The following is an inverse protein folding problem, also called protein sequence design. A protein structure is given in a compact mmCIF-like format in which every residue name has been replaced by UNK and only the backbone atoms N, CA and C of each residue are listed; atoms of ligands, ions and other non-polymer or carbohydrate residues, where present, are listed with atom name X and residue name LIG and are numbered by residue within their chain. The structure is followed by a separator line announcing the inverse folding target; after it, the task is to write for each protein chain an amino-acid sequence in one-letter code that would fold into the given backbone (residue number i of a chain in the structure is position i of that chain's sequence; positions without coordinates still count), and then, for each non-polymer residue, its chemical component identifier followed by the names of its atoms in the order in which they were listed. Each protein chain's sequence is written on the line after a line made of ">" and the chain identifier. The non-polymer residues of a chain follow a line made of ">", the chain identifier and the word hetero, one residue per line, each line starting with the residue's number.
data_IF_657706788843
#
_entry.id   IF_657706788843
#
_cell.length_a   1.000
_cell.length_b   1.000
_cell.length_c   1.000
_cell.angle_alpha   90.00
_cell.angle_beta   90.00
_cell.angle_gamma   90.00
#
_symmetry.space_group_name_H-M   'P 1'
#
loop_
_entity.id
_entity.type
_entity.pdbx_description
1 polymer ?
#
# COMPACT_ATOMS: atom_id res chain seq x y z
N UNK A 1 30.29 5.55 0.59
CA UNK A 1 29.02 5.07 0.29
C UNK A 1 28.24 6.10 1.66
N UNK A 2 28.72 7.80 1.32
CA UNK A 2 27.90 8.68 2.37
C UNK A 2 26.27 8.50 1.97
N UNK A 3 25.59 8.21 3.30
CA UNK A 3 24.06 8.03 3.62
C UNK A 3 24.09 9.08 3.51
N UNK A 4 23.13 10.39 2.46
CA UNK A 4 22.39 11.46 2.78
C UNK A 4 21.20 11.04 3.53
N UNK A 5 20.83 10.23 4.37
CA UNK A 5 19.73 10.10 4.60
C UNK A 5 19.57 10.09 6.38
N UNK A 6 18.46 11.49 6.41
CA UNK A 6 18.35 11.56 7.32
C UNK A 6 18.92 10.66 8.69
N UNK A 7 19.22 10.92 9.60
CA UNK A 7 19.96 10.37 10.77
C UNK A 7 18.60 9.22 11.89
N UNK A 8 17.85 9.93 11.56
CA UNK A 8 16.57 9.85 12.71
C UNK A 8 15.53 8.93 11.22
N UNK A 9 16.03 9.09 9.91
CA UNK A 9 15.50 8.09 9.33
C UNK A 9 16.60 6.80 9.10
N UNK A 10 17.65 6.55 9.44
CA UNK A 10 18.45 5.58 9.76
C UNK A 10 17.86 5.25 10.96
N UNK A 11 17.80 5.33 11.92
CA UNK A 11 17.30 5.17 13.30
C UNK A 11 16.19 4.45 13.39
N UNK A 12 14.96 4.88 12.28
CA UNK A 12 13.38 4.23 12.63
C UNK A 12 13.84 3.18 11.72
N UNK A 13 14.77 2.81 10.58
CA UNK A 13 14.94 2.06 9.94
C UNK A 13 15.65 0.39 10.65
N UNK A 14 16.62 0.90 11.87
CA UNK A 14 17.46 0.12 12.19
C UNK A 14 16.51 -0.54 13.97
N UNK A 15 15.18 0.66 14.42
CA UNK A 15 14.55 0.06 15.47
C UNK A 15 13.83 -0.68 14.80
N UNK A 16 13.24 -0.84 13.31
CA UNK A 16 12.43 -1.98 12.67
C UNK A 16 12.91 -3.12 12.37
N UNK A 17 13.85 -3.33 12.04
CA UNK A 17 14.91 -4.58 11.79
C UNK A 17 14.84 -4.82 13.09
N UNK A 18 15.21 -4.36 14.01
CA UNK A 18 15.77 -4.72 15.27
C UNK A 18 13.97 -5.53 16.16
N UNK A 19 13.02 -4.74 15.80
CA UNK A 19 12.05 -5.38 16.11
C UNK A 19 11.55 -6.84 15.58
N UNK A 20 12.03 -6.91 14.11
CA UNK A 20 11.93 -7.81 13.68
C UNK A 20 12.65 -9.15 14.15
N UNK A 21 13.87 -8.98 14.23
CA UNK A 21 14.85 -10.07 15.03
C UNK A 21 14.21 -10.71 16.07
N UNK A 22 13.84 -9.71 17.20
CA UNK A 22 13.24 -9.85 17.81
C UNK A 22 11.90 -10.45 18.36
N UNK A 23 10.99 -10.29 17.16
CA UNK A 23 9.75 -11.05 17.01
C UNK A 23 10.00 -12.74 16.20
N UNK A 24 11.31 -12.82 15.91
CA UNK A 24 11.91 -14.46 15.31
C UNK A 24 11.74 -14.96 16.79
N UNK A 25 12.34 -14.65 17.80
CA UNK A 25 12.03 -15.41 18.84
C UNK A 25 13.40 -16.06 19.16
N UNK A 26 13.63 -16.63 21.07
CA UNK A 26 14.80 -16.74 21.23
C UNK A 26 15.06 -17.91 21.02
N UNK A 27 14.54 -18.95 19.82
CA UNK A 27 14.76 -20.58 19.61
C UNK A 27 15.68 -20.10 18.41
N UNK A 28 15.12 -18.99 17.18
CA UNK A 28 16.27 -18.67 16.40
C UNK A 28 17.04 -18.13 15.95
N UNK A 29 16.93 -17.46 17.18
CA UNK A 29 18.20 -16.51 18.08
C UNK A 29 19.45 -17.43 18.59
N UNK A 30 19.22 -18.73 18.96
CA UNK A 30 20.31 -19.77 19.60
C UNK A 30 20.79 -20.54 18.96
N UNK A 31 20.14 -20.86 16.78
CA UNK A 31 20.49 -21.92 16.04
C UNK A 31 21.13 -21.20 14.41
N UNK A 32 20.40 -19.87 14.35
CA UNK A 32 20.95 -18.79 13.34
C UNK A 32 22.03 -18.42 13.62
N UNK A 33 22.69 -18.12 12.59
CA UNK A 33 23.85 -17.12 12.27
C UNK A 33 23.32 -15.67 12.13
N UNK A 34 24.00 -14.77 12.72
CA UNK A 34 23.15 -13.07 12.40
C UNK A 34 23.35 -12.80 11.05
N UNK A 35 24.02 -13.39 10.03
CA UNK A 35 24.03 -13.32 8.65
C UNK A 35 22.65 -14.42 8.18
N UNK A 36 21.90 -15.19 8.87
CA UNK A 36 20.80 -16.10 8.42
C UNK A 36 19.86 -15.45 9.45
N UNK A 37 19.61 -14.67 10.18
CA UNK A 37 18.79 -13.53 11.21
C UNK A 37 18.71 -12.99 9.95
N UNK A 38 19.32 -11.91 9.70
CA UNK A 38 19.03 -10.74 8.80
C UNK A 38 18.41 -11.37 7.53
N UNK A 39 18.98 -12.22 6.65
CA UNK A 39 18.17 -12.60 5.52
C UNK A 39 16.89 -13.09 5.84
N UNK A 40 16.49 -13.62 6.55
CA UNK A 40 15.32 -14.23 7.06
C UNK A 40 14.01 -12.75 7.11
N UNK A 41 14.70 -11.83 8.19
CA UNK A 41 13.99 -10.57 8.26
C UNK A 41 13.91 -9.70 7.16
N UNK A 42 15.31 -9.82 6.20
CA UNK A 42 14.95 -9.05 4.48
C UNK A 42 13.74 -9.48 3.82
N UNK A 43 13.91 -11.50 3.84
CA UNK A 43 12.67 -11.82 3.10
C UNK A 43 11.10 -11.50 3.84
N UNK A 44 11.43 -11.35 5.24
CA UNK A 44 9.69 -11.11 5.90
C UNK A 44 9.82 -9.52 5.11
N UNK A 45 10.37 -8.55 5.53
CA UNK A 45 10.19 -7.23 4.71
C UNK A 45 9.72 -7.10 3.32
N UNK A 46 10.33 -7.79 2.24
CA UNK A 46 10.17 -7.73 1.06
C UNK A 46 8.77 -8.36 0.52
N UNK A 47 8.38 -9.48 1.52
CA UNK A 47 6.95 -9.75 1.26
C UNK A 47 5.74 -8.91 1.96
N UNK A 48 6.17 -7.98 3.40
CA UNK A 48 5.33 -7.34 4.00
C UNK A 48 5.30 -5.38 2.39
N UNK A 49 6.50 -5.57 1.94
CA UNK A 49 6.06 -4.61 0.94
C UNK A 49 5.68 -5.25 -0.71
N UNK A 50 5.62 -5.99 -1.03
CA UNK A 50 4.66 -6.82 -1.99
C UNK A 50 3.18 -6.85 -1.63
N UNK A 51 3.05 -7.37 -0.08
CA UNK A 51 1.18 -7.37 0.30
C UNK A 51 0.99 -5.83 0.66
N UNK A 52 1.93 -4.77 0.85
CA UNK A 52 1.79 -3.36 0.73
C UNK A 52 1.10 -3.50 -0.93
N UNK A 53 1.94 -3.34 -1.12
CA UNK A 53 1.79 -3.12 -3.14
C UNK A 53 0.88 -3.43 -3.41
N UNK A 54 0.23 -5.01 -3.35
CA UNK A 54 -0.49 -5.35 -3.96
C UNK A 54 -2.13 -5.00 -3.51
N UNK A 55 -2.19 -4.86 -2.17
CA UNK A 55 -3.06 -3.50 -1.56
C UNK A 55 -3.70 -2.12 -2.16
N UNK A 56 -2.04 -1.67 -2.39
CA UNK A 56 -2.31 -0.27 -2.97
C UNK A 56 -3.11 -0.37 -4.24
N UNK A 57 -2.68 -1.08 -5.46
CA UNK A 57 -3.28 -1.62 -6.57
C UNK A 57 -4.24 -1.97 -6.35
N UNK A 58 -5.16 -2.45 -5.63
CA UNK A 58 -6.50 -3.20 -5.40
C UNK A 58 -7.53 -1.70 -5.12
N UNK A 59 -6.59 -1.27 -3.98
CA UNK A 59 -7.45 -0.11 -3.71
C UNK A 59 -7.35 1.05 -4.83
N UNK A 60 -6.46 1.19 -5.57
CA UNK A 60 -6.67 2.21 -6.50
C UNK A 60 -7.09 1.79 -7.62
N UNK A 61 -7.18 0.41 -8.14
CA UNK A 61 -8.68 -0.17 -9.20
C UNK A 61 -9.94 -0.12 -8.89
N UNK A 62 -10.41 -0.20 -7.36
CA UNK A 62 -11.44 0.13 -6.67
C UNK A 62 -11.96 1.42 -6.78
N UNK A 63 -11.06 2.36 -6.70
CA UNK A 63 -11.09 3.48 -6.66
C UNK A 63 -11.76 3.90 -7.65
N UNK A 64 -10.55 3.75 -8.55
CA UNK A 64 -10.85 4.06 -10.34
C UNK A 64 -12.33 3.40 -10.80
N UNK A 65 -13.13 2.57 -10.24
CA UNK A 65 -14.61 1.38 -10.66
C UNK A 65 -15.59 2.12 -9.88
N UNK A 66 -14.92 2.66 -8.65
CA UNK A 66 -16.55 3.76 -8.00
C UNK A 66 -16.49 5.24 -8.55
N UNK A 67 -15.27 5.59 -8.63
CA UNK A 67 -15.57 7.12 -9.45
C UNK A 67 -15.80 7.06 -10.69
N UNK A 68 -15.43 6.20 -11.37
CA UNK A 68 -16.23 6.16 -13.09
C UNK A 68 -17.42 5.65 -13.34
N UNK A 69 -18.05 5.26 -11.91
CA UNK A 69 -19.55 4.54 -11.82
C UNK A 69 -20.37 5.49 -11.17
N UNK A 70 -19.71 5.90 -10.75
CA UNK A 70 -20.42 7.43 -10.11
C UNK A 70 -20.83 8.90 -11.25
N UNK A 71 -19.41 8.64 -12.05
CA UNK A 71 -19.19 9.83 -13.14
C UNK A 71 -20.64 9.33 -14.59
N UNK A 72 -20.61 8.33 -14.85
CA UNK A 72 -21.79 7.40 -15.37
C UNK A 72 -22.89 7.75 -14.80
N UNK A 73 -23.07 7.66 -13.74
CA UNK A 73 -24.25 7.66 -13.10
C UNK A 73 -24.75 9.42 -13.59
N UNK A 74 -24.33 10.22 -13.16
CA UNK A 74 -24.02 11.86 -13.40
C UNK A 74 -24.68 11.68 -14.47
N UNK A 75 -24.05 11.81 -15.44
CA UNK A 75 -23.82 11.70 -17.07
C UNK A 75 -25.52 11.29 -17.28
N UNK A 76 -26.16 10.10 -17.06
CA UNK A 76 -27.37 9.19 -17.41
C UNK A 76 -28.29 10.24 -16.42
N UNK A 77 -28.03 10.90 -15.60
CA UNK A 77 -29.60 11.53 -14.86
C UNK A 77 -29.49 12.90 -15.67
N UNK A 78 -28.29 13.73 -15.83
CA UNK A 78 -28.24 14.90 -16.13
C UNK A 78 -28.51 15.01 -17.51
N UNK A 79 -28.30 13.60 -18.57
CA UNK A 79 -28.79 13.58 -19.93
C UNK A 79 -30.32 13.29 -19.81
N UNK A 80 -30.93 12.40 -18.75
CA UNK A 80 -32.31 13.20 -18.28
C UNK A 80 -33.05 13.55 -18.32
N UNK A 81 -32.27 14.52 -17.65
CA UNK A 81 -32.97 16.13 -17.07
C UNK A 81 -32.90 17.10 -18.84
N UNK A 82 -31.89 16.99 -19.62
CA UNK A 82 -31.73 17.82 -20.57
C UNK A 82 -32.82 17.24 -21.39
N UNK A 83 -33.73 15.96 -21.74
CA UNK A 83 -34.26 15.28 -22.42
C UNK A 83 -35.82 15.81 -21.90
N UNK A 84 -35.85 15.77 -20.60
CA UNK A 84 -37.15 16.19 -19.96
C UNK A 84 -37.07 17.86 -20.43
N UNK A 85 -36.32 18.70 -20.48
CA UNK A 85 -36.44 20.54 -20.19
C UNK A 85 -36.80 20.87 -21.53
N UNK A 86 -36.36 19.50 -23.32
CA UNK A 86 -36.57 20.08 -24.46
C UNK A 86 -38.40 19.46 -24.76
N UNK A 87 -38.73 18.55 -23.81
CA UNK A 87 -39.98 17.94 -24.20
C UNK A 87 -41.34 19.34 -23.43
N UNK A 88 -40.88 20.53 -22.52
CA UNK A 88 -41.65 21.57 -21.97
C UNK A 88 -41.09 23.10 -22.91
N UNK A 89 -39.78 22.81 -23.23
CA UNK A 89 -40.34 24.00 -24.44
C UNK A 89 -40.34 23.74 -25.91
N UNK A 90 -41.38 24.08 -26.56
CA UNK A 90 -41.64 23.30 -27.99
C UNK A 90 -41.08 24.10 -29.18
#
# INVERSE_FOLDING_TARGET
>A
MSSDADEAYLQRLADIVNERVQALGPKAARTATPAQLLAVVALSLAEDLEASERRRETLEMKTRQVVGAAIRRIDQRLQADAELAQQIEP
#
